data_IF_313332412279
#
_entry.id   IF_313332412279
#
_cell.length_a   1.000
_cell.length_b   1.000
_cell.length_c   1.000
_cell.angle_alpha   90.00
_cell.angle_beta   90.00
_cell.angle_gamma   90.00
#
_symmetry.space_group_name_H-M   'P 1'
#
loop_
_entity.id
_entity.type
_entity.pdbx_description
1 polymer ?
#
# COMPACT_ATOMS: atom_id res chain seq x y z
N UNK A 1 -19.48 -2.86 11.84
CA UNK A 1 -18.30 -2.69 10.68
C UNK A 1 -17.02 -1.99 11.70
N UNK A 2 -16.22 -2.99 11.36
CA UNK A 2 -15.06 -2.16 12.55
C UNK A 2 -13.69 -1.68 10.73
N UNK A 3 -13.35 -0.47 11.50
CA UNK A 3 -12.50 -0.54 10.49
C UNK A 3 -10.76 -0.84 10.78
N UNK A 4 -10.24 -0.51 9.51
CA UNK A 4 -8.94 -1.19 9.91
C UNK A 4 -8.34 -0.15 10.81
N UNK A 5 -7.10 -1.11 11.29
CA UNK A 5 -6.14 -0.76 12.36
C UNK A 5 -5.18 -0.22 11.60
N UNK A 6 -4.84 0.22 10.74
CA UNK A 6 -4.28 1.25 9.69
C UNK A 6 -4.36 1.85 8.66
N UNK A 7 -3.93 2.81 7.73
CA UNK A 7 -4.48 3.34 6.47
C UNK A 7 -3.17 2.61 5.61
N UNK A 8 -3.44 2.34 4.52
CA UNK A 8 -2.24 1.79 3.83
C UNK A 8 -2.46 2.84 2.36
N UNK A 9 -1.48 3.49 1.90
CA UNK A 9 -1.43 4.48 0.74
C UNK A 9 -0.41 3.76 -0.82
N UNK A 10 -0.98 3.49 -1.49
CA UNK A 10 0.40 3.04 -2.65
C UNK A 10 0.81 4.49 -3.02
N UNK A 11 2.16 3.78 -3.17
CA UNK A 11 3.22 4.96 -3.62
C UNK A 11 3.38 4.96 -5.12
N UNK A 12 4.00 3.45 -5.53
CA UNK A 12 4.81 3.61 -7.39
C UNK A 12 4.76 1.76 -7.44
N UNK A 13 4.76 2.00 -8.34
CA UNK A 13 5.64 0.89 -9.13
C UNK A 13 6.93 0.83 -9.59
N UNK A 14 7.07 -0.40 -10.01
CA UNK A 14 9.04 -0.23 -9.93
C UNK A 14 9.09 -1.66 -10.57
N UNK A 15 9.60 -1.52 -11.85
CA UNK A 15 9.98 -2.42 -12.42
C UNK A 15 11.40 -2.73 -12.64
N UNK A 16 12.05 -3.92 -12.55
CA UNK A 16 13.76 -4.15 -12.74
C UNK A 16 13.77 -5.71 -13.53
N UNK A 17 14.63 -5.53 -14.24
CA UNK A 17 15.32 -6.66 -15.25
C UNK A 17 16.39 -7.61 -14.19
N UNK A 18 16.10 -8.53 -13.76
CA UNK A 18 16.71 -9.74 -13.26
C UNK A 18 17.08 -10.88 -14.28
N UNK A 19 18.33 -11.79 -13.78
CA UNK A 19 18.73 -12.96 -15.14
C UNK A 19 17.39 -13.74 -14.96
N UNK A 20 16.34 -14.25 -13.76
CA UNK A 20 15.06 -14.61 -13.36
C UNK A 20 14.07 -14.08 -14.49
N UNK A 21 14.47 -12.80 -14.79
CA UNK A 21 13.03 -12.31 -15.80
C UNK A 21 12.89 -10.82 -15.24
N UNK A 22 11.66 -9.75 -15.62
CA UNK A 22 11.46 -8.59 -14.77
C UNK A 22 10.45 -8.89 -13.56
N UNK A 23 11.21 -8.03 -12.45
CA UNK A 23 10.81 -8.63 -11.44
C UNK A 23 9.91 -6.62 -10.94
N UNK A 24 8.43 -7.34 -10.81
CA UNK A 24 7.65 -5.73 -10.77
C UNK A 24 7.53 -5.87 -9.11
N UNK A 25 7.60 -4.46 -8.75
CA UNK A 25 7.75 -4.22 -7.04
C UNK A 25 6.35 -3.01 -7.36
N UNK A 26 5.60 -3.63 -6.18
CA UNK A 26 4.55 -2.71 -5.93
C UNK A 26 4.66 -2.00 -4.46
N UNK A 27 4.85 -0.57 -4.10
CA UNK A 27 4.94 -0.35 -2.95
C UNK A 27 4.33 0.62 -2.37
N UNK A 28 3.62 0.66 -1.77
CA UNK A 28 3.29 1.00 -0.35
C UNK A 28 3.97 1.42 0.87
N UNK A 29 3.05 2.25 1.73
CA UNK A 29 3.55 2.67 2.84
C UNK A 29 1.97 2.86 3.88
N UNK A 30 2.25 2.62 4.95
CA UNK A 30 0.91 2.93 6.36
C UNK A 30 1.50 4.11 6.79
N UNK A 31 -0.12 5.06 7.04
CA UNK A 31 0.47 6.77 7.47
C UNK A 31 -0.57 6.91 8.31
N UNK A 32 -1.73 6.00 9.06
CA UNK A 32 -2.44 6.48 9.93
C UNK A 32 -2.53 5.16 11.20
N UNK A 33 -2.25 4.60 11.81
CA UNK A 33 -2.22 3.35 12.71
C UNK A 33 -2.64 3.65 13.88
N UNK A 34 -4.07 3.29 13.80
CA UNK A 34 -5.06 3.31 14.98
C UNK A 34 -5.20 2.52 16.26
N UNK A 35 -4.06 1.61 16.00
CA UNK A 35 -3.75 0.51 17.14
C UNK A 35 -2.35 0.13 17.11
N UNK A 36 -1.63 0.90 18.11
CA UNK A 36 -0.25 0.44 18.61
C UNK A 36 0.47 -0.18 18.47
N UNK A 37 -0.72 -1.43 19.02
CA UNK A 37 -0.17 -3.22 19.30
C UNK A 37 0.58 -3.99 18.18
N UNK A 38 0.55 -5.10 18.16
CA UNK A 38 0.93 -5.52 17.05
C UNK A 38 -0.18 -5.66 16.22
N UNK A 39 -0.18 -5.65 14.68
CA UNK A 39 -1.17 -5.90 13.72
C UNK A 39 -0.67 -6.84 12.46
N UNK A 40 -1.51 -7.81 11.82
CA UNK A 40 -1.52 -8.77 10.82
C UNK A 40 -1.73 -7.73 9.39
N UNK A 41 -1.53 -7.22 8.83
CA UNK A 41 -1.96 -6.73 7.79
C UNK A 41 -1.80 -8.25 6.61
N UNK A 42 -2.92 -8.17 6.02
CA UNK A 42 -3.29 -8.98 4.54
C UNK A 42 -3.22 -7.77 3.64
N UNK A 43 -2.83 -7.91 2.28
CA UNK A 43 -2.53 -6.86 1.48
C UNK A 43 -3.30 -7.73 0.06
N UNK A 44 -3.71 -7.79 -1.08
CA UNK A 44 -4.29 -8.69 -1.97
C UNK A 44 -4.25 -7.71 -3.50
N UNK A 45 -3.15 -8.37 -4.02
CA UNK A 45 -3.22 -7.53 -5.31
C UNK A 45 -4.14 -8.02 -6.66
N UNK A 46 -5.16 -7.15 -7.05
CA UNK A 46 -6.00 -7.56 -7.89
C UNK A 46 -6.16 -6.95 -8.91
N UNK A 47 -6.53 -8.28 -10.03
CA UNK A 47 -6.67 -7.74 -11.80
C UNK A 47 -8.21 -7.32 -11.87
N UNK A 48 -8.10 -6.59 -13.41
CA UNK A 48 -9.47 -6.08 -14.21
C UNK A 48 -10.53 -6.55 -13.52
N UNK A 49 -10.89 -8.08 -13.17
CA UNK A 49 -11.53 -9.09 -12.76
C UNK A 49 -11.73 -8.82 -11.74
N UNK A 50 -11.10 -8.34 -10.89
CA UNK A 50 -11.32 -8.20 -9.27
C UNK A 50 -10.87 -9.42 -8.37
N UNK A 51 -9.85 -10.81 -9.70
CA UNK A 51 -9.58 -11.70 -9.14
C UNK A 51 -8.73 -11.34 -8.12
N UNK A 52 -7.76 -12.45 -7.26
CA UNK A 52 -6.79 -12.00 -6.65
C UNK A 52 -5.30 -12.57 -7.28
N UNK A 53 -4.30 -12.00 -7.55
CA UNK A 53 -3.27 -12.11 -8.39
C UNK A 53 -1.90 -12.25 -7.72
N UNK A 54 -1.51 -12.02 -6.34
CA UNK A 54 -1.24 -11.99 -5.78
C UNK A 54 -1.46 -11.52 -4.29
N UNK A 55 -1.17 -12.43 -2.69
CA UNK A 55 -1.06 -12.07 -1.64
C UNK A 55 -0.18 -11.91 -0.70
N UNK A 56 -0.07 -10.72 0.42
CA UNK A 56 1.04 -10.61 1.47
C UNK A 56 0.73 -10.93 2.62
N UNK A 57 0.78 -11.39 3.48
CA UNK A 57 0.65 -11.15 5.12
C UNK A 57 1.57 -10.84 5.64
N UNK A 58 1.90 -9.34 6.07
CA UNK A 58 2.89 -8.86 6.95
C UNK A 58 2.39 -9.11 8.51
N UNK A 59 3.51 -8.91 9.02
CA UNK A 59 3.40 -9.09 10.32
C UNK A 59 3.72 -7.55 11.06
N UNK A 60 3.44 -6.36 11.34
CA UNK A 60 3.41 -5.22 11.70
C UNK A 60 4.45 -5.34 13.28
N UNK A 61 5.09 -4.90 14.05
CA UNK A 61 5.04 -4.88 15.25
C UNK A 61 4.58 -4.04 15.93
N UNK A 62 4.25 -4.04 17.48
CA UNK A 62 3.72 -2.50 18.09
C UNK A 62 5.23 -1.68 17.93
N UNK A 63 3.96 -0.60 17.48
CA UNK A 63 4.87 1.01 17.51
C UNK A 63 4.64 1.73 18.34
N UNK A 64 5.63 3.09 18.09
CA UNK A 64 5.21 4.23 18.83
C UNK A 64 5.18 5.65 18.16
N UNK A 65 4.43 6.21 18.92
CA UNK A 65 4.57 8.11 17.98
C UNK A 65 5.69 8.26 18.79
N UNK A 66 6.46 8.86 17.54
CA UNK A 66 7.41 9.90 17.92
C UNK A 66 7.59 10.87 17.71
N UNK A 67 6.53 11.50 16.76
CA UNK A 67 5.99 12.68 16.42
C UNK A 67 4.70 13.31 15.52
N UNK A 68 4.72 14.40 14.63
CA UNK A 68 3.54 14.48 13.89
C UNK A 68 3.81 15.68 12.79
N UNK A 69 4.06 15.13 11.36
CA UNK A 69 4.24 15.93 10.63
C UNK A 69 2.80 17.04 10.75
N UNK A 70 3.17 18.05 10.54
CA UNK A 70 2.42 19.14 10.98
C UNK A 70 1.18 19.24 10.04
N UNK A 71 0.04 19.67 10.12
CA UNK A 71 -1.41 19.91 9.49
C UNK A 71 -1.10 20.77 8.37
N UNK A 72 -1.71 20.77 7.16
CA UNK A 72 -1.56 21.85 5.73
C UNK A 72 -3.13 22.27 6.09
N UNK A 73 -3.14 23.28 4.94
CA UNK A 73 -4.31 23.45 4.32
C UNK A 73 -5.24 22.40 3.86
N UNK A 74 -4.65 21.89 3.49
CA UNK A 74 -5.53 20.71 2.81
C UNK A 74 -5.21 19.10 3.24
N UNK A 75 -4.50 18.94 4.54
CA UNK A 75 -4.17 17.56 4.51
C UNK A 75 -4.49 17.87 5.90
N UNK A 76 -4.24 16.58 6.72
CA UNK A 76 -4.61 16.50 8.21
C UNK A 76 -3.34 16.13 8.74
N UNK A 77 -2.84 16.41 9.84
CA UNK A 77 -1.36 16.07 10.24
C UNK A 77 -1.14 14.59 10.70
N UNK A 78 0.19 13.82 10.07
CA UNK A 78 0.35 12.30 10.17
C UNK A 78 1.02 12.35 11.14
N UNK A 79 1.14 11.04 11.68
CA UNK A 79 1.86 10.70 13.05
C UNK A 79 2.90 10.20 12.20
N UNK A 80 4.48 10.15 13.14
CA UNK A 80 5.77 9.54 12.76
C UNK A 80 6.03 8.54 14.04
N UNK A 81 6.38 7.38 13.29
CA UNK A 81 6.93 6.48 14.13
C UNK A 81 8.23 5.80 14.13
N UNK A 82 8.85 5.15 15.16
CA UNK A 82 9.48 4.46 15.54
C UNK A 82 10.60 3.53 14.44
N UNK A 83 9.44 3.46 13.29
CA UNK A 83 10.21 2.00 12.48
C UNK A 83 9.63 2.67 11.14
N UNK A 84 10.38 2.02 10.44
CA UNK A 84 10.29 2.25 8.87
C UNK A 84 8.55 1.56 8.31
N UNK A 85 7.76 2.56 7.57
CA UNK A 85 6.23 2.21 7.55
C UNK A 85 6.16 2.18 5.78
N UNK A 86 7.41 1.81 4.73
CA UNK A 86 6.87 1.14 3.43
C UNK A 86 7.17 -0.45 3.94
N UNK A 87 6.03 -0.72 2.48
CA UNK A 87 6.11 -2.27 2.14
C UNK A 87 6.28 -2.41 0.86
N UNK A 88 6.60 -3.92 0.38
CA UNK A 88 6.81 -4.18 -0.47
C UNK A 88 6.44 -5.43 -1.45
N UNK A 89 5.45 -5.59 -2.43
CA UNK A 89 5.11 -6.62 -2.90
C UNK A 89 5.64 -7.11 -3.99
N UNK A 90 6.41 -8.12 -4.28
CA UNK A 90 7.11 -9.13 -5.90
C UNK A 90 6.62 -9.63 -6.55
N UNK A 91 6.63 -9.25 -7.99
CA UNK A 91 5.61 -10.36 -8.47
C UNK A 91 6.83 -10.45 -9.86
N UNK A 92 7.28 -12.23 -9.96
CA UNK A 92 7.88 -12.32 -11.37
C UNK A 92 6.44 -12.13 -12.55
N UNK A 93 7.09 -11.32 -13.18
CA UNK A 93 6.37 -11.32 -14.73
C UNK A 93 6.43 -12.27 -15.62
N UNK A 94 5.39 -13.45 -15.66
CA UNK A 94 5.57 -14.51 -15.97
C UNK A 94 4.24 -14.37 -17.02
N UNK A 95 2.90 -13.66 -16.43
CA UNK A 95 1.64 -14.01 -17.28
C UNK A 95 1.32 -12.52 -17.58
N UNK A 96 1.53 -12.18 -18.41
CA UNK A 96 0.62 -10.72 -19.34
C UNK A 96 -0.87 -10.97 -18.93
N UNK A 97 -1.57 -11.69 -18.82
CA UNK A 97 -2.84 -12.35 -18.76
C UNK A 97 -4.09 -11.65 -17.38
N UNK A 98 -2.59 -11.64 -16.41
CA UNK A 98 -3.71 -11.44 -14.98
C UNK A 98 -2.66 -9.66 -14.65
N UNK A 99 -2.46 -8.71 -14.91
CA UNK A 99 -1.64 -7.51 -14.66
C UNK A 99 -2.54 -7.07 -13.05
N UNK A 100 -1.68 -6.49 -12.28
CA UNK A 100 -2.29 -5.89 -11.12
C UNK A 100 -2.74 -4.32 -11.89
N UNK A 101 -3.73 -4.18 -11.57
CA UNK A 101 -5.20 -2.74 -11.23
C UNK A 101 -5.47 -2.18 -10.53
N UNK A 102 -5.74 -2.95 -9.46
CA UNK A 102 -6.17 -2.44 -7.54
C UNK A 102 -5.36 -3.45 -7.12
N UNK A 103 -5.69 -2.93 -5.48
CA UNK A 103 -5.51 -3.48 -4.57
C UNK A 103 -6.69 -3.80 -3.67
N UNK A 104 -6.41 -4.74 -2.81
CA UNK A 104 -7.12 -4.63 -1.53
C UNK A 104 -6.27 -4.80 0.03
N UNK A 105 -6.68 -4.46 1.10
CA UNK A 105 -6.24 -4.74 2.35
C UNK A 105 -7.10 -5.16 3.49
N UNK A 106 -6.95 -5.97 4.61
CA UNK A 106 -7.63 -5.90 5.70
C UNK A 106 -6.03 -6.47 6.62
N UNK A 107 -7.16 -5.72 8.40
CA UNK A 107 -6.21 -5.74 9.02
C UNK A 107 -6.57 -6.79 10.25
N UNK A 108 -5.74 -7.63 11.37
CA UNK A 108 -5.97 -8.08 12.37
C UNK A 108 -5.33 -7.63 13.33
N UNK A 109 -5.60 -7.33 14.71
CA UNK A 109 -5.08 -7.12 15.75
C UNK A 109 -5.56 -7.99 17.03
N UNK A 110 -4.88 -8.06 18.06
CA UNK A 110 -5.23 -8.58 19.24
C UNK A 110 -6.18 -10.20 19.32
N UNK A 111 -7.34 -10.20 19.63
CA UNK A 111 -7.94 -11.30 19.33
C UNK A 111 -8.94 -11.54 18.36
N UNK A 112 -8.10 -11.37 17.34
CA UNK A 112 -8.45 -11.89 15.97
C UNK A 112 -9.54 -10.69 15.07
N UNK A 113 -9.80 -9.68 15.81
CA UNK A 113 -10.71 -8.61 14.98
C UNK A 113 -10.28 -8.28 13.92
N UNK A 114 -10.71 -9.15 12.69
CA UNK A 114 -10.69 -8.28 11.48
C UNK A 114 -11.05 -7.44 11.22
N UNK A 115 -10.87 -6.61 10.43
CA UNK A 115 -11.52 -4.81 9.67
C UNK A 115 -12.04 -5.74 8.86
N UNK A 116 -12.76 -4.54 7.74
CA UNK A 116 -13.49 -4.43 6.58
C UNK A 116 -12.35 -4.54 5.51
N UNK A 117 -12.55 -4.94 4.24
CA UNK A 117 -12.01 -4.84 3.55
C UNK A 117 -11.90 -3.76 2.51
N UNK A 118 -10.45 -2.87 2.85
CA UNK A 118 -10.71 -1.72 1.77
C UNK A 118 -9.70 -1.87 0.46
N UNK A 119 -10.47 -1.52 -0.12
CA UNK A 119 -10.26 -1.21 -1.83
C UNK A 119 -9.32 -0.29 -2.21
N UNK A 120 -8.30 0.14 -2.62
CA UNK A 120 -7.08 1.05 -3.44
C UNK A 120 -7.03 0.92 -4.61
N UNK A 121 -7.33 1.83 -5.72
CA UNK A 121 -6.96 1.61 -7.05
C UNK A 121 -5.15 1.90 -6.88
N UNK A 122 -4.84 1.44 -8.12
CA UNK A 122 -3.30 2.02 -8.61
C UNK A 122 -3.44 3.35 -9.34
N UNK A 123 -3.49 4.68 -8.66
CA UNK A 123 -3.46 5.85 -9.30
C UNK A 123 -2.50 5.60 -10.31
N UNK A 124 -2.49 5.63 -11.77
CA UNK A 124 -1.01 6.05 -12.74
C UNK A 124 -1.64 8.11 -12.15
N UNK A 125 -0.78 8.31 -11.58
CA UNK A 125 -0.49 9.57 -11.76
C UNK A 125 0.40 10.08 -12.90
N UNK A 126 -0.60 10.14 -14.07
CA UNK A 126 -0.54 10.32 -15.52
C UNK A 126 -1.35 11.86 -15.88
N UNK A 127 -1.16 12.34 -15.40
CA UNK A 127 -1.18 13.86 -15.33
C UNK A 127 0.26 14.54 -15.91
N UNK A 128 0.48 14.22 -17.18
CA UNK A 128 1.62 14.95 -17.55
C UNK A 128 1.33 16.52 -18.09
N UNK A 129 1.93 17.44 -17.35
CA UNK A 129 1.76 18.52 -17.24
C UNK A 129 2.13 19.21 -18.90
N UNK A 130 1.12 19.79 -19.53
CA UNK A 130 1.24 20.49 -21.04
C UNK A 130 2.08 21.16 -21.31
N UNK A 131 3.18 20.56 -21.75
CA UNK A 131 4.61 21.04 -22.08
C UNK A 131 4.25 22.83 -22.60
N UNK A 132 4.96 23.20 -21.38
CA UNK A 132 5.35 24.74 -21.89
C UNK A 132 6.66 24.77 -23.48
N UNK A 133 6.16 24.65 -24.42
CA UNK A 133 6.91 24.38 -25.93
C UNK A 133 6.61 25.60 -26.30
N UNK A 134 7.45 26.56 -26.38
CA UNK A 134 7.30 27.61 -27.58
C UNK A 134 6.45 28.68 -28.48
N UNK A 135 6.08 29.98 -27.35
CA UNK A 135 6.83 30.89 -28.24
C UNK A 135 7.29 31.72 -27.54
#
# INVERSE_FOLDING_TARGET
MALPCLDIQFLKTTSRNTSSGLITRFWFQWINRRQLGPVTLRLDLLDAGGKIVLTSRTKLPKVTVTGYVPATAREPALPLYDCPTALSLERLVGDEQHQPTAFRYTTESGAYKKSDVVVGLFHSDGDALPGLGGR
#
